data_IF_984931425358
#
_entry.id   IF_984931425358
#
_cell.length_a   1.000
_cell.length_b   1.000
_cell.length_c   1.000
_cell.angle_alpha   90.00
_cell.angle_beta   90.00
_cell.angle_gamma   90.00
#
_symmetry.space_group_name_H-M   'P 1'
#
loop_
_entity.id
_entity.type
_entity.pdbx_description
1 polymer ?
#
# COMPACT_ATOMS: atom_id res chain seq x y z
N UNK A 1 2.65 16.35 -5.62
CA UNK A 1 1.02 17.27 -4.56
C UNK A 1 0.04 15.74 -4.50
N UNK A 2 -0.42 15.66 -2.99
CA UNK A 2 -1.11 14.41 -3.15
C UNK A 2 -2.76 14.64 -3.50
N UNK A 3 -2.76 13.73 -4.60
CA UNK A 3 -4.68 13.99 -5.07
C UNK A 3 -5.62 13.50 -3.81
N UNK A 4 -6.31 14.45 -3.45
CA UNK A 4 -7.15 14.61 -2.07
C UNK A 4 -8.45 14.51 -2.97
N UNK A 5 -9.66 13.78 -2.58
CA UNK A 5 -10.93 13.80 -3.01
C UNK A 5 -11.48 15.20 -2.01
N UNK A 6 -11.79 15.82 -3.14
CA UNK A 6 -12.47 17.04 -2.54
C UNK A 6 -14.08 16.23 -1.40
N UNK A 7 -14.04 17.28 -0.55
CA UNK A 7 -15.24 17.10 0.52
C UNK A 7 -16.82 16.85 -0.44
N UNK A 8 -17.18 17.86 -1.24
CA UNK A 8 -18.16 17.90 -1.84
C UNK A 8 -18.25 16.45 -2.67
N UNK A 9 -17.25 15.94 -3.64
CA UNK A 9 -16.94 14.85 -4.48
C UNK A 9 -17.13 13.33 -3.32
N UNK A 10 -16.67 13.20 -2.48
CA UNK A 10 -16.69 12.15 -1.34
C UNK A 10 -17.95 11.24 -1.44
N UNK A 11 -19.67 11.86 -2.16
CA UNK A 11 -20.36 10.96 -2.14
C UNK A 11 -20.25 10.97 -3.47
N UNK A 12 -19.91 11.25 -4.50
CA UNK A 12 -20.39 10.60 -5.65
C UNK A 12 -18.71 9.60 -5.76
N UNK A 13 -17.55 9.69 -5.11
CA UNK A 13 -16.34 8.57 -5.09
C UNK A 13 -16.82 7.53 -4.59
N UNK A 14 -17.45 7.19 -3.43
CA UNK A 14 -18.15 6.63 -2.56
C UNK A 14 -19.10 5.56 -3.57
N UNK A 15 -20.04 6.43 -3.35
CA UNK A 15 -21.37 5.71 -4.68
C UNK A 15 -20.68 5.15 -5.65
N UNK A 16 -19.66 5.85 -6.59
CA UNK A 16 -19.01 4.90 -7.84
C UNK A 16 -18.75 3.59 -7.31
N UNK A 17 -17.86 3.52 -6.14
CA UNK A 17 -17.03 2.18 -5.55
C UNK A 17 -18.38 1.27 -4.87
N UNK A 18 -19.17 2.11 -4.42
CA UNK A 18 -20.07 1.51 -4.08
C UNK A 18 -20.78 0.15 -5.17
N UNK A 19 -21.21 1.08 -6.00
CA UNK A 19 -22.02 1.11 -7.36
C UNK A 19 -20.60 0.14 -8.29
N UNK A 20 -19.52 0.20 -8.23
CA UNK A 20 -18.25 -1.39 -8.46
C UNK A 20 -18.77 -2.73 -7.43
N UNK A 21 -19.03 -2.59 -6.64
CA UNK A 21 -18.99 -3.85 -5.64
C UNK A 21 -20.62 -4.06 -5.71
N UNK A 22 -21.19 -3.34 -6.35
CA UNK A 22 -22.86 -4.27 -6.73
C UNK A 22 -23.02 -4.85 -7.60
N UNK A 23 -22.44 -6.12 -7.12
CA UNK A 23 -22.75 -7.45 -8.58
C UNK A 23 -22.86 -8.47 -7.53
N UNK A 24 -23.58 -9.53 -7.98
CA UNK A 24 -23.51 -10.92 -7.49
C UNK A 24 -24.07 -10.75 -6.37
N UNK A 25 -25.02 -10.19 -6.20
CA UNK A 25 -26.10 -9.74 -4.88
C UNK A 25 -25.42 -8.73 -3.77
N UNK A 26 -24.40 -8.00 -4.71
CA UNK A 26 -24.08 -7.11 -3.99
C UNK A 26 -22.68 -6.74 -3.31
N UNK A 27 -22.24 -5.78 -2.28
CA UNK A 27 -20.72 -5.45 -2.28
C UNK A 27 -20.92 -6.82 -0.83
N UNK A 28 -19.80 -7.64 -0.90
CA UNK A 28 -19.37 -8.03 0.46
C UNK A 28 -19.44 -7.46 1.65
N UNK A 29 -18.93 -8.40 2.80
CA UNK A 29 -18.97 -7.89 4.61
C UNK A 29 -17.70 -7.47 4.14
N UNK A 30 -16.50 -8.00 3.84
CA UNK A 30 -15.37 -6.93 3.45
C UNK A 30 -15.41 -5.92 2.48
N UNK A 31 -15.57 -5.43 1.74
CA UNK A 31 -16.15 -4.74 0.76
C UNK A 31 -16.60 -3.33 1.74
N UNK A 32 -18.17 -3.96 2.15
CA UNK A 32 -18.97 -3.15 2.89
C UNK A 32 -17.67 -1.89 4.13
N UNK A 33 -17.14 -3.30 4.95
CA UNK A 33 -16.33 -2.91 5.99
C UNK A 33 -14.92 -1.54 5.60
N UNK A 34 -14.07 -1.97 4.40
CA UNK A 34 -13.60 -1.39 3.73
C UNK A 34 -14.53 0.59 2.91
N UNK A 35 -15.02 0.36 2.49
CA UNK A 35 -15.93 1.37 2.28
C UNK A 35 -16.47 2.31 3.86
N UNK A 36 -16.51 1.41 4.57
CA UNK A 36 -17.32 2.10 5.78
C UNK A 36 -15.88 2.89 6.41
N UNK A 37 -14.57 2.19 6.53
CA UNK A 37 -14.05 2.81 6.90
C UNK A 37 -13.20 3.79 6.51
N UNK A 38 -12.98 3.32 4.70
CA UNK A 38 -12.94 5.10 4.06
C UNK A 38 -13.95 6.72 4.62
N UNK A 39 -14.97 5.78 4.14
CA UNK A 39 -15.92 7.43 4.45
C UNK A 39 -15.71 7.84 5.93
N UNK A 40 -15.36 6.74 6.87
CA UNK A 40 -15.11 6.97 8.76
C UNK A 40 -13.66 7.75 8.71
N UNK A 41 -13.00 6.92 8.03
CA UNK A 41 -11.24 7.86 8.79
C UNK A 41 -10.31 8.38 7.46
N UNK A 42 -10.82 7.82 6.18
CA UNK A 42 -9.81 8.25 5.34
C UNK A 42 -10.52 10.09 4.85
N UNK A 43 -11.86 9.96 4.63
CA UNK A 43 -12.46 11.31 4.73
C UNK A 43 -13.29 11.76 5.63
N UNK A 44 -13.47 11.93 6.65
CA UNK A 44 -14.10 12.43 7.88
C UNK A 44 -15.24 12.47 7.75
N UNK A 45 -16.03 11.23 6.83
CA UNK A 45 -17.81 11.28 6.42
C UNK A 45 -18.40 10.13 7.47
N UNK A 46 -18.36 10.09 8.95
CA UNK A 46 -19.25 8.59 9.53
C UNK A 46 -20.66 9.06 9.15
N UNK A 47 -21.41 10.33 8.65
CA UNK A 47 -22.71 10.54 8.24
C UNK A 47 -22.70 9.73 6.42
N UNK A 48 -22.03 9.20 5.84
CA UNK A 48 -22.02 8.18 4.70
C UNK A 48 -21.84 7.04 5.51
N UNK A 49 -23.22 6.44 4.77
CA UNK A 49 -23.36 4.90 4.91
C UNK A 49 -23.39 4.14 3.85
N UNK A 50 -22.01 3.30 3.37
CA UNK A 50 -21.90 2.33 2.14
C UNK A 50 -23.31 1.12 1.87
N UNK A 51 -24.27 1.17 2.62
CA UNK A 51 -25.32 0.47 2.61
C UNK A 51 -26.55 1.09 2.11
N UNK A 52 -26.69 2.60 2.56
CA UNK A 52 -27.47 3.28 2.40
C UNK A 52 -27.04 4.57 0.77
N UNK A 53 -25.49 5.18 0.79
CA UNK A 53 -25.95 6.13 -0.12
C UNK A 53 -26.38 5.74 -1.41
N UNK A 54 -26.48 6.64 -2.13
CA UNK A 54 -27.02 6.53 -3.93
C UNK A 54 -25.41 5.28 -4.66
N UNK A 55 -25.92 4.57 -5.45
CA UNK A 55 -24.78 3.67 -6.06
C UNK A 55 -25.43 4.34 -7.86
N UNK A 56 -23.68 4.74 -8.03
CA UNK A 56 -23.48 5.38 -9.14
C UNK A 56 -23.00 4.28 -10.11
N UNK A 57 -23.52 4.37 -11.13
CA UNK A 57 -22.90 3.55 -12.49
C UNK A 57 -21.48 4.50 -12.36
N UNK A 58 -21.22 3.19 -14.05
CA UNK A 58 -19.83 3.88 -14.75
C UNK A 58 -20.23 5.98 -15.33
N UNK A 59 -20.84 5.78 -16.02
CA UNK A 59 -21.18 6.69 -16.66
C UNK A 59 -21.67 8.16 -15.80
N UNK A 60 -22.62 8.02 -14.79
CA UNK A 60 -22.57 8.63 -13.48
C UNK A 60 -21.66 8.98 -12.78
N UNK A 61 -20.73 8.23 -12.17
CA UNK A 61 -19.54 8.59 -11.67
C UNK A 61 -18.60 9.15 -12.63
N UNK A 62 -18.29 8.98 -14.04
CA UNK A 62 -17.26 9.28 -14.63
C UNK A 62 -18.44 10.85 -15.05
N UNK A 63 -19.64 11.47 -14.70
CA UNK A 63 -19.98 12.66 -15.16
C UNK A 63 -19.39 13.42 -13.73
N UNK A 64 -19.67 13.11 -12.42
CA UNK A 64 -19.32 13.43 -11.41
C UNK A 64 -18.46 13.31 -11.04
N UNK A 65 -17.32 12.96 -11.46
CA UNK A 65 -15.69 12.92 -11.26
C UNK A 65 -14.62 14.13 -12.55
N UNK A 66 -15.09 14.61 -13.22
CA UNK A 66 -14.67 15.83 -13.99
C UNK A 66 -13.07 15.80 -13.82
N UNK A 67 -12.52 15.88 -12.77
CA UNK A 67 -10.87 16.35 -12.43
C UNK A 67 -9.95 14.36 -12.91
N UNK A 68 -9.04 14.83 -13.44
CA UNK A 68 -8.52 13.42 -13.75
C UNK A 68 -7.56 13.29 -12.23
N UNK A 69 -7.15 14.09 -11.63
CA UNK A 69 -6.40 13.69 -9.97
C UNK A 69 -7.51 13.28 -9.18
N UNK A 70 -8.84 13.23 -9.18
CA UNK A 70 -9.66 12.70 -8.34
C UNK A 70 -10.18 11.31 -9.04
N UNK A 71 -10.37 11.16 -10.43
CA UNK A 71 -10.18 10.01 -11.30
C UNK A 71 -9.33 8.83 -10.89
N UNK A 72 -8.06 9.22 -10.86
CA UNK A 72 -7.03 8.17 -10.41
C UNK A 72 -6.77 7.82 -8.36
N UNK A 73 -7.34 8.98 -8.23
CA UNK A 73 -7.60 8.25 -6.94
C UNK A 73 -8.40 7.48 -6.89
N UNK A 74 -9.65 7.83 -7.44
CA UNK A 74 -10.83 7.09 -7.53
C UNK A 74 -10.15 5.34 -8.24
N UNK A 75 -9.61 5.27 -9.18
CA UNK A 75 -8.80 4.21 -9.76
C UNK A 75 -8.38 3.18 -8.41
N UNK A 76 -7.16 3.95 -7.83
CA UNK A 76 -6.66 3.05 -6.64
C UNK A 76 -7.20 2.54 -5.65
N UNK A 77 -8.43 2.85 -4.99
CA UNK A 77 -9.74 3.06 -4.23
C UNK A 77 -10.30 1.51 -5.16
N UNK A 78 -11.02 1.91 -6.15
CA UNK A 78 -11.48 0.79 -7.08
C UNK A 78 -11.21 -0.75 -6.78
N UNK A 79 -9.77 -0.32 -7.09
CA UNK A 79 -8.83 -1.65 -7.65
C UNK A 79 -8.94 -2.12 -5.90
N UNK A 80 -8.78 -1.69 -5.05
CA UNK A 80 -9.11 -1.83 -3.34
C UNK A 80 -9.85 -2.64 -3.48
N UNK A 81 -11.21 -2.17 -3.88
CA UNK A 81 -12.32 -3.25 -3.45
C UNK A 81 -12.34 -3.91 -4.10
N UNK A 82 -12.37 -3.62 -5.34
CA UNK A 82 -12.10 -4.95 -6.35
C UNK A 82 -11.31 -7.00 -5.73
N UNK A 83 -10.38 -6.41 -4.77
CA UNK A 83 -9.49 -6.94 -4.19
C UNK A 83 -10.27 -7.81 -3.11
N UNK A 84 -11.08 -7.31 -2.57
CA UNK A 84 -12.05 -7.70 -1.23
C UNK A 84 -13.22 -8.85 -1.63
N UNK A 85 -12.85 -9.05 -2.63
CA UNK A 85 -13.92 -9.71 -3.31
C UNK A 85 -13.48 -11.28 -3.30
N UNK A 86 -13.89 -12.43 -2.65
CA UNK A 86 -12.80 -14.05 -2.54
C UNK A 86 -13.72 -15.17 -2.48
N UNK A 87 -14.26 -15.70 -3.73
CA UNK A 87 -13.15 -15.91 -4.79
C UNK A 87 -13.91 -14.62 -5.69
N UNK A 88 -12.58 -13.49 -7.06
CA UNK A 88 -12.86 -12.86 -7.66
C UNK A 88 -13.76 -13.63 -8.71
N UNK A 89 -14.91 -12.76 -9.10
CA UNK A 89 -15.93 -13.43 -9.93
C UNK A 89 -16.05 -12.37 -11.13
N UNK A 90 -15.92 -13.48 -12.88
CA UNK A 90 -15.50 -12.13 -13.93
C UNK A 90 -17.43 -11.59 -13.48
N UNK A 91 -18.12 -11.42 -13.19
CA UNK A 91 -19.01 -10.20 -13.03
C UNK A 91 -18.17 -8.91 -12.53
N UNK A 92 -17.76 -9.68 -11.63
CA UNK A 92 -16.80 -8.06 -10.74
C UNK A 92 -16.02 -7.65 -11.79
N UNK A 93 -14.79 -7.95 -12.53
CA UNK A 93 -14.13 -7.91 -13.22
C UNK A 93 -14.77 -7.21 -14.70
N UNK A 94 -15.88 -7.34 -14.99
CA UNK A 94 -16.74 -6.67 -15.99
C UNK A 94 -17.31 -5.38 -15.25
N UNK A 95 -17.83 -5.57 -14.43
CA UNK A 95 -18.02 -4.17 -13.48
C UNK A 95 -17.39 -3.06 -13.65
N UNK A 96 -15.40 -4.03 -13.28
CA UNK A 96 -14.82 -2.97 -12.77
C UNK A 96 -14.09 -2.00 -14.35
N UNK A 97 -14.16 -2.73 -14.96
CA UNK A 97 -13.83 -2.66 -17.03
C UNK A 97 -14.81 -1.89 -17.20
N UNK A 98 -16.20 -1.25 -17.21
CA UNK A 98 -17.25 -0.63 -17.24
C UNK A 98 -16.46 0.69 -16.55
N UNK A 99 -16.49 0.85 -15.61
CA UNK A 99 -16.01 1.87 -14.41
C UNK A 99 -14.48 2.30 -14.86
N UNK A 100 -13.93 1.57 -15.62
CA UNK A 100 -12.58 1.85 -15.70
C UNK A 100 -12.59 2.49 -17.48
N UNK A 101 -13.45 2.12 -18.09
CA UNK A 101 -13.67 2.23 -19.51
C UNK A 101 -14.49 3.75 -19.23
N UNK A 102 -15.59 4.30 -18.67
CA UNK A 102 -15.81 5.26 -18.67
C UNK A 102 -15.41 6.74 -18.09
N UNK A 103 -14.26 6.17 -16.92
CA UNK A 103 -13.29 6.91 -16.55
C UNK A 103 -12.28 7.45 -17.29
N UNK A 104 -11.73 6.73 -18.38
CA UNK A 104 -10.95 6.81 -19.33
C UNK A 104 -9.15 6.63 -18.25
N UNK A 105 -9.92 5.22 -17.64
CA UNK A 105 -8.45 5.10 -16.30
C UNK A 105 -7.53 3.65 -17.17
N UNK A 106 -6.46 3.46 -16.78
CA UNK A 106 -5.55 2.85 -17.61
C UNK A 106 -4.36 2.54 -16.42
N UNK A 107 -4.11 1.11 -16.73
CA UNK A 107 -2.96 0.49 -16.12
C UNK A 107 -2.70 -0.57 -15.82
N UNK A 108 -1.35 -1.28 -15.53
CA UNK A 108 -1.34 -2.73 -15.37
C UNK A 108 -1.93 -3.25 -14.78
N UNK A 109 -2.32 -2.83 -13.51
CA UNK A 109 -3.29 -3.45 -12.57
C UNK A 109 -4.57 -4.12 -12.94
N UNK A 110 -4.88 -3.14 -14.26
CA UNK A 110 -6.29 -3.85 -14.64
C UNK A 110 -6.66 -5.32 -15.11
N UNK A 111 -5.01 -5.39 -15.74
CA UNK A 111 -5.01 -6.45 -16.26
C UNK A 111 -4.69 -7.44 -15.63
N UNK A 112 -4.17 -7.64 -14.12
CA UNK A 112 -3.88 -8.79 -13.33
C UNK A 112 -5.31 -9.53 -13.21
N UNK A 113 -6.44 -9.41 -12.79
CA UNK A 113 -7.71 -9.48 -12.20
C UNK A 113 -8.18 -10.01 -13.75
N UNK A 114 -8.25 -9.47 -14.73
CA UNK A 114 -8.49 -10.21 -15.95
C UNK A 114 -7.95 -11.05 -16.29
N UNK A 115 -6.34 -11.57 -16.58
CA UNK A 115 -5.49 -12.04 -16.76
C UNK A 115 -5.83 -13.48 -15.53
N UNK A 116 -6.04 -13.19 -14.30
CA UNK A 116 -6.54 -14.49 -13.15
C UNK A 116 -7.83 -14.83 -13.52
N UNK A 117 -8.53 -14.26 -13.86
CA UNK A 117 -10.17 -15.10 -14.33
C UNK A 117 -10.53 -15.55 -16.09
N UNK A 118 -9.36 -15.17 -16.64
CA UNK A 118 -9.02 -15.84 -17.96
C UNK A 118 -8.23 -17.14 -18.15
N UNK A 119 -6.99 -16.82 -17.32
CA UNK A 119 -6.02 -17.50 -17.50
C UNK A 119 -5.61 -18.13 -16.66
N UNK A 120 -6.17 -17.71 -15.37
CA UNK A 120 -5.62 -18.16 -13.89
C UNK A 120 -4.46 -17.47 -13.28
N UNK A 121 -4.26 -18.19 -11.60
CA UNK A 121 -3.48 -17.08 -10.75
C UNK A 121 -1.95 -17.79 -11.29
N UNK A 122 -1.49 -18.51 -11.57
CA UNK A 122 -0.49 -18.61 -12.15
C UNK A 122 0.18 -17.90 -13.38
N UNK A 123 -0.58 -17.32 -14.45
CA UNK A 123 -0.11 -16.34 -15.36
C UNK A 123 -0.37 -14.91 -15.14
N UNK A 124 -1.30 -14.83 -13.84
CA UNK A 124 -1.53 -13.69 -13.20
C UNK A 124 -0.29 -13.18 -12.68
N UNK A 125 -0.12 -14.30 -11.67
CA UNK A 125 0.90 -14.14 -10.83
C UNK A 125 2.87 -13.61 -11.39
N UNK A 126 2.73 -14.54 -12.61
CA UNK A 126 3.49 -14.36 -13.66
C UNK A 126 3.49 -12.35 -14.43
N UNK A 127 2.85 -12.17 -14.35
CA UNK A 127 2.23 -10.88 -15.19
C UNK A 127 3.08 -9.73 -13.62
N UNK A 128 2.05 -9.61 -12.50
CA UNK A 128 2.90 -9.46 -11.62
C UNK A 128 4.45 -9.30 -11.40
N UNK A 129 5.05 -10.27 -11.41
CA UNK A 129 6.42 -10.64 -10.99
C UNK A 129 7.28 -9.83 -12.33
N UNK A 130 6.68 -9.72 -13.69
CA UNK A 130 7.29 -8.78 -14.29
C UNK A 130 6.81 -6.96 -14.02
N UNK A 131 5.66 -6.42 -13.72
CA UNK A 131 5.95 -5.70 -13.31
C UNK A 131 6.56 -5.09 -11.68
N UNK A 132 6.49 -6.11 -10.75
CA UNK A 132 7.75 -6.14 -9.87
C UNK A 132 8.98 -5.75 -10.03
N UNK A 133 9.15 -6.67 -11.03
CA UNK A 133 10.94 -6.63 -11.43
C UNK A 133 11.33 -4.94 -11.82
N UNK A 134 10.19 -4.74 -13.19
CA UNK A 134 10.32 -3.32 -13.41
C UNK A 134 10.33 -2.15 -12.75
N UNK A 135 9.94 -2.48 -11.37
CA UNK A 135 10.15 -1.50 -10.12
C UNK A 135 11.46 -1.43 -8.98
N UNK A 136 11.91 -2.76 -8.85
CA UNK A 136 12.82 -2.94 -8.43
C UNK A 136 13.95 -1.90 -8.36
N UNK A 137 14.60 -1.39 -9.63
CA UNK A 137 15.48 0.03 -8.98
C UNK A 137 15.29 1.04 -8.50
N UNK A 138 13.89 1.19 -8.91
CA UNK A 138 13.27 2.88 -8.66
C UNK A 138 12.75 2.49 -7.12
N UNK A 139 12.65 1.36 -6.54
CA UNK A 139 12.02 1.25 -4.71
C UNK A 139 13.22 0.65 -4.32
N UNK A 140 14.61 0.85 -4.91
CA UNK A 140 15.47 0.42 -4.14
C UNK A 140 15.92 1.35 -3.45
N UNK A 141 16.97 0.97 -2.05
CA UNK A 141 17.75 1.88 -1.77
C UNK A 141 18.97 2.96 -2.19
N UNK A 142 19.07 4.38 -2.43
CA UNK A 142 19.59 4.86 -3.18
C UNK A 142 21.16 4.43 -2.94
N UNK A 143 21.64 4.43 -1.55
CA UNK A 143 22.87 4.01 -2.33
C UNK A 143 23.54 2.67 -1.97
N UNK A 144 22.35 1.63 -2.35
CA UNK A 144 22.38 0.16 -2.84
C UNK A 144 22.37 0.05 -4.13
N UNK A 145 22.01 0.75 -5.08
CA UNK A 145 21.65 1.20 -6.21
C UNK A 145 22.41 -0.41 -7.12
N UNK A 146 23.69 -0.10 -6.98
CA UNK A 146 25.03 -0.75 -7.62
C UNK A 146 25.00 -2.74 -7.10
N UNK A 147 24.00 -2.86 -6.65
CA UNK A 147 23.65 -4.08 -6.02
C UNK A 147 22.76 -5.12 -6.46
N UNK A 148 21.60 -4.40 -6.97
CA UNK A 148 20.01 -4.48 -7.86
C UNK A 148 20.48 -6.01 -8.93
N UNK A 149 21.87 -5.34 -9.71
CA UNK A 149 22.25 -6.04 -10.82
C UNK A 149 24.00 -6.89 -10.70
N UNK A 150 23.90 -7.20 -9.27
CA UNK A 150 24.55 -8.54 -8.72
C UNK A 150 23.79 -9.90 -8.44
N UNK A 151 24.56 -10.96 -8.57
CA UNK A 151 23.66 -12.38 -8.51
C UNK A 151 23.08 -12.10 -7.06
N UNK A 152 22.05 -12.82 -6.37
CA UNK A 152 21.94 -13.27 -4.80
C UNK A 152 23.17 -13.98 -4.86
N UNK A 153 23.22 -13.75 -3.99
CA UNK A 153 24.45 -14.01 -2.28
C UNK A 153 24.54 -13.32 -1.24
N UNK A 154 24.86 -14.38 -0.15
CA UNK A 154 24.92 -13.96 0.81
C UNK A 154 26.04 -12.44 0.92
N UNK A 155 25.53 -11.32 1.65
CA UNK A 155 26.70 -9.84 1.58
C UNK A 155 26.98 -9.56 3.12
N UNK A 156 28.10 -10.24 3.84
CA UNK A 156 28.70 -10.28 4.94
C UNK A 156 28.81 -8.79 4.90
N UNK A 157 29.08 -7.67 4.16
CA UNK A 157 29.65 -6.04 4.48
C UNK A 157 28.00 -5.77 4.43
N UNK A 158 27.00 -5.99 3.91
CA UNK A 158 26.00 -5.01 4.11
C UNK A 158 25.06 -5.52 5.82
N UNK A 159 24.93 -6.90 6.19
CA UNK A 159 25.17 -7.50 7.04
C UNK A 159 25.68 -6.60 8.06
N UNK A 160 26.72 -5.88 7.68
CA UNK A 160 27.85 -5.58 9.40
C UNK A 160 27.47 -4.40 9.27
N UNK A 161 27.39 -3.28 8.21
CA UNK A 161 26.46 -2.47 7.61
C UNK A 161 25.47 -2.12 8.53
N UNK A 162 24.51 -2.80 8.50
CA UNK A 162 22.98 -2.73 9.53
C UNK A 162 23.42 -3.28 10.84
N UNK A 163 24.13 -4.39 11.21
CA UNK A 163 24.34 -4.52 13.11
C UNK A 163 24.96 -3.04 13.25
N UNK A 164 25.89 -2.63 13.01
CA UNK A 164 26.61 -1.19 13.04
C UNK A 164 25.48 -0.07 13.21
N UNK A 165 24.29 -0.13 12.90
CA UNK A 165 23.33 0.91 12.75
C UNK A 165 22.69 0.62 14.56
N UNK A 166 22.50 -0.55 15.03
CA UNK A 166 22.31 -0.45 16.88
C UNK A 166 23.48 -0.08 17.70
N UNK A 167 24.83 0.48 17.09
CA UNK A 167 25.45 1.13 17.95
C UNK A 167 25.19 2.50 17.89
N UNK A 168 24.15 2.98 17.14
CA UNK A 168 23.94 4.51 16.96
C UNK A 168 23.14 4.47 18.49
N UNK A 169 22.60 6.02 19.17
CA UNK A 169 21.88 6.26 20.31
C UNK A 169 20.32 5.52 19.29
N UNK A 170 20.33 5.03 21.01
CA UNK A 170 18.25 4.41 21.21
C UNK A 170 17.24 5.80 20.94
N UNK A 171 16.33 5.67 19.66
CA UNK A 171 15.41 6.17 19.00
C UNK A 171 16.19 7.24 17.88
N UNK A 172 17.21 6.47 17.46
CA UNK A 172 17.83 7.58 16.20
C UNK A 172 17.10 6.37 14.98
N UNK A 173 16.58 6.80 13.48
CA UNK A 173 16.31 5.96 12.39
C UNK A 173 17.39 4.83 12.56
N UNK A 174 18.32 4.72 12.40
CA UNK A 174 19.26 3.69 12.33
C UNK A 174 18.92 2.49 13.40
N UNK A 175 19.08 3.20 14.20
CA UNK A 175 18.91 2.06 15.45
C UNK A 175 17.45 1.09 15.42
N UNK A 176 16.26 2.21 15.35
CA UNK A 176 15.19 1.64 15.19
C UNK A 176 15.00 0.69 14.15
N UNK A 177 15.47 0.55 12.82
CA UNK A 177 16.06 0.22 12.11
C UNK A 177 15.83 -1.54 12.43
N UNK A 178 16.86 -2.11 12.89
CA UNK A 178 17.90 -2.62 13.15
C UNK A 178 16.70 -3.61 14.52
N UNK A 179 16.27 -2.79 15.27
CA UNK A 179 14.95 -3.36 16.08
C UNK A 179 13.91 -3.56 15.91
N UNK A 180 13.58 -3.09 14.71
CA UNK A 180 12.37 -3.42 13.54
C UNK A 180 12.40 -5.19 13.21
N UNK A 181 13.87 -5.39 12.84
CA UNK A 181 14.25 -6.66 12.29
C UNK A 181 14.18 -7.60 13.82
N UNK A 182 14.90 -7.34 14.75
CA UNK A 182 14.46 -8.01 15.46
C UNK A 182 13.21 -7.89 16.62
N UNK A 183 12.38 -7.44 16.56
CA UNK A 183 10.97 -7.72 16.78
C UNK A 183 10.12 -8.36 16.04
N UNK A 184 10.37 -8.26 14.55
CA UNK A 184 9.97 -8.63 14.05
C UNK A 184 9.81 -10.42 13.96
N UNK A 185 11.23 -10.95 14.25
CA UNK A 185 11.80 -11.72 14.20
C UNK A 185 12.48 -12.42 12.91
N UNK A 186 13.07 -10.80 11.80
CA UNK A 186 13.23 -11.65 10.78
C UNK A 186 14.90 -11.26 10.30
N UNK A 187 15.55 -11.81 9.41
CA UNK A 187 16.89 -11.91 9.27
C UNK A 187 17.22 -10.19 8.67
N UNK A 188 18.34 -9.90 8.98
CA UNK A 188 19.35 -8.76 8.19
C UNK A 188 19.35 -8.82 6.83
N UNK A 189 18.61 -8.13 6.04
CA UNK A 189 18.94 -8.20 4.19
C UNK A 189 20.77 -8.39 4.08
N UNK A 190 21.03 -9.26 3.10
CA UNK A 190 22.30 -9.78 2.52
C UNK A 190 22.79 -10.67 3.23
N UNK A 191 21.50 -11.68 4.95
CA UNK A 191 22.67 -12.52 5.42
C UNK A 191 22.00 -13.98 4.42
N UNK A 192 21.19 -14.17 3.74
CA UNK A 192 20.41 -15.29 3.03
C UNK A 192 21.01 -14.95 1.36
N UNK A 193 21.27 -13.39 1.11
CA UNK A 193 21.16 -12.48 -0.47
C UNK A 193 20.31 -12.51 -1.21
N UNK A 194 19.77 -11.77 -1.42
CA UNK A 194 18.53 -11.68 -2.46
C UNK A 194 18.59 -10.11 -3.35
N UNK A 195 18.05 -10.97 -5.08
CA UNK A 195 18.33 -9.19 -5.13
C UNK A 195 17.61 -7.69 -5.27
N UNK A 196 16.38 -8.61 -4.20
CA UNK A 196 16.00 -7.26 -3.42
C UNK A 196 16.11 -6.62 -2.01
N UNK A 197 17.35 -7.50 -1.92
CA UNK A 197 18.01 -7.13 -0.23
C UNK A 197 17.61 -5.35 -0.31
N UNK A 198 18.26 -4.36 -1.14
CA UNK A 198 18.24 -3.35 -1.62
C UNK A 198 17.14 -2.61 -1.22
N UNK A 199 16.04 -3.56 -1.74
CA UNK A 199 14.62 -3.21 -2.14
C UNK A 199 14.27 -2.97 -0.58
N UNK A 200 14.03 -4.14 0.03
CA UNK A 200 13.73 -4.48 1.67
C UNK A 200 14.29 -3.38 2.61
N UNK A 201 15.69 -3.13 2.55
CA UNK A 201 16.24 -1.68 3.48
C UNK A 201 15.31 -0.65 3.01
N UNK A 202 15.40 -0.10 1.62
CA UNK A 202 14.43 1.14 1.68
C UNK A 202 13.25 1.11 2.44
N UNK A 203 12.36 -0.09 2.14
CA UNK A 203 10.87 -0.41 2.25
C UNK A 203 10.72 -0.47 3.94
N UNK A 204 12.10 -1.45 4.81
CA UNK A 204 11.95 -1.11 6.37
C UNK A 204 12.17 -0.10 7.06
N UNK A 205 13.20 0.81 6.49
CA UNK A 205 12.87 2.66 6.61
C UNK A 205 11.69 3.01 6.56
N UNK A 206 10.60 2.77 5.61
CA UNK A 206 9.58 3.18 5.48
C UNK A 206 8.52 2.89 6.75
N UNK A 207 8.51 1.45 6.83
CA UNK A 207 7.89 1.00 8.02
C UNK A 207 8.69 2.21 9.43
N UNK A 208 9.55 1.99 9.71
CA UNK A 208 10.47 2.62 10.90
C UNK A 208 9.41 4.51 10.90
N UNK A 209 9.97 4.96 9.59
CA UNK A 209 9.52 6.31 9.93
C UNK A 209 7.80 6.49 9.80
N UNK A 210 7.22 5.50 9.05
CA UNK A 210 5.62 5.71 9.09
C UNK A 210 5.61 5.29 10.89
N UNK A 211 6.21 3.93 11.39
CA UNK A 211 5.76 3.71 12.56
C UNK A 211 4.31 2.43 12.08
N UNK A 212 4.43 2.12 11.22
CA UNK A 212 3.45 1.11 11.05
C UNK A 212 4.07 -0.79 11.21
N UNK A 213 3.76 -1.41 11.60
CA UNK A 213 4.36 -2.64 11.46
C UNK A 213 4.09 -3.59 10.84
N UNK A 214 5.30 -4.58 10.38
CA UNK A 214 5.49 -5.11 9.37
C UNK A 214 4.29 -6.48 9.27
N UNK A 215 3.25 -6.36 9.63
CA UNK A 215 2.13 -7.12 9.92
C UNK A 215 1.66 -6.97 8.60
N UNK A 216 0.91 -8.34 8.01
CA UNK A 216 -0.35 -8.49 7.26
C UNK A 216 -0.97 -7.44 6.33
N UNK A 217 -1.75 -6.91 7.71
CA UNK A 217 -2.52 -5.20 7.87
C UNK A 217 -1.93 -4.23 7.63
N UNK A 218 -0.62 -4.55 8.12
CA UNK A 218 0.36 -3.39 8.03
C UNK A 218 0.79 -3.18 7.35
N UNK A 219 1.27 -4.16 6.00
CA UNK A 219 1.84 -4.09 5.08
C UNK A 219 1.06 -3.26 3.59
N UNK A 220 -0.80 -2.89 3.57
CA UNK A 220 -1.32 -3.04 2.96
C UNK A 220 -1.73 -1.53 3.67
N UNK A 221 -1.47 -1.35 4.87
CA UNK A 221 -1.36 0.11 5.64
C UNK A 221 -0.36 1.13 4.93
N UNK A 222 1.05 0.65 4.90
CA UNK A 222 1.79 1.34 4.51
C UNK A 222 1.58 1.48 2.94
N UNK A 223 1.47 0.80 2.44
CA UNK A 223 1.25 0.67 0.78
C UNK A 223 0.19 2.07 0.50
N UNK A 224 -0.73 2.11 1.56
CA UNK A 224 -1.97 2.85 1.78
C UNK A 224 -1.03 4.20 2.24
N UNK A 225 -0.33 4.71 2.85
CA UNK A 225 0.51 5.80 3.65
C UNK A 225 1.06 5.75 2.28
N UNK A 226 1.60 5.16 1.49
CA UNK A 226 3.32 5.55 0.14
C UNK A 226 1.91 6.19 -1.10
N UNK A 227 0.98 5.37 -1.12
CA UNK A 227 0.10 5.95 -2.26
C UNK A 227 -0.61 7.24 -2.06
N UNK A 228 -0.82 7.61 -0.53
CA UNK A 228 -1.44 9.23 -0.45
C UNK A 228 0.15 10.40 0.32
N UNK A 229 1.11 9.51 0.55
CA UNK A 229 1.97 10.61 0.56
C UNK A 229 2.36 11.50 -0.94
N UNK A 230 2.75 10.24 -1.66
CA UNK A 230 3.14 11.51 -3.60
C UNK A 230 2.51 10.37 -4.22
N UNK A 231 1.89 11.00 -5.36
CA UNK A 231 1.09 10.21 -6.56
C UNK A 231 2.21 10.04 -7.65
N UNK A 232 3.42 9.13 -7.04
CA UNK A 232 3.91 8.84 -8.04
C UNK A 232 3.78 7.13 -8.55
N UNK A 233 4.26 6.63 -9.63
CA UNK A 233 4.30 5.47 -10.14
C UNK A 233 4.55 4.18 -9.08
N UNK A 234 5.79 4.77 -8.36
CA UNK A 234 6.10 3.84 -7.78
C UNK A 234 5.56 3.91 -6.28
N UNK A 235 4.53 4.76 -5.88
CA UNK A 235 4.21 4.70 -4.63
C UNK A 235 3.04 4.00 -4.71
N UNK A 236 2.23 4.18 -5.94
CA UNK A 236 1.10 3.50 -6.62
C UNK A 236 1.62 2.02 -6.46
N UNK A 237 2.67 1.05 -7.23
CA UNK A 237 2.81 0.21 -7.11
C UNK A 237 2.74 -0.22 -5.52
N UNK A 238 3.47 0.63 -4.91
CA UNK A 238 4.34 0.24 -3.45
C UNK A 238 2.60 0.09 -2.70
N UNK A 239 1.73 0.31 -3.40
CA UNK A 239 0.19 0.34 -2.61
C UNK A 239 -0.44 -1.25 -3.03
N UNK A 240 -0.83 -1.42 -4.86
CA UNK A 240 -0.59 -2.49 -5.62
C UNK A 240 -0.03 -4.01 -4.85
N UNK A 241 1.32 -3.71 -4.82
CA UNK A 241 2.02 -4.62 -4.28
C UNK A 241 1.52 -5.78 -3.20
N UNK A 242 1.26 -5.17 -1.99
CA UNK A 242 1.00 -5.70 -0.69
C UNK A 242 -0.67 -6.29 -0.90
N UNK A 243 -1.30 -5.27 -1.28
CA UNK A 243 -2.91 -5.92 -2.28
C UNK A 243 -2.71 -6.94 -2.38
N UNK A 244 -1.49 -7.36 -3.75
CA UNK A 244 -1.71 -8.35 -4.40
C UNK A 244 -0.99 -9.85 -3.92
N UNK A 245 -0.32 -9.61 -2.60
CA UNK A 245 0.12 -10.43 -1.87
C UNK A 245 -0.40 -11.20 -0.84
N UNK A 246 -1.34 -9.89 -0.12
CA UNK A 246 -2.12 -10.21 1.14
C UNK A 246 -3.51 -9.99 1.35
N UNK A 247 -3.84 -9.57 0.21
CA UNK A 247 -5.32 -8.95 -0.12
C UNK A 247 -6.16 -10.29 -1.08
N UNK A 248 -5.61 -10.26 -2.15
CA UNK A 248 -5.65 -10.95 -3.43
C UNK A 248 -5.38 -12.10 -3.32
N UNK A 249 -4.09 -12.46 -2.43
CA UNK A 249 -3.22 -13.67 -2.27
C UNK A 249 -3.33 -14.86 -3.63
N UNK A 250 -3.11 -14.19 -4.40
CA UNK A 250 -2.72 -15.07 -6.11
C UNK A 250 -0.83 -15.09 -6.34
N UNK A 251 -0.76 -14.01 -5.98
CA UNK A 251 1.05 -14.27 -5.77
C UNK A 251 1.98 -13.49 -4.47
N UNK A 252 2.96 -14.44 -4.52
CA UNK A 252 3.84 -14.11 -3.05
C UNK A 252 4.91 -13.24 -3.77
N UNK A 253 6.23 -13.05 -2.73
CA UNK A 253 7.48 -12.17 -3.40
C UNK A 253 8.44 -12.83 -2.12
N UNK A 254 9.15 -13.27 -3.20
CA UNK A 254 10.15 -14.03 -2.69
C UNK A 254 10.43 -14.89 -1.82
N UNK A 255 10.43 -14.68 -0.51
CA UNK A 255 10.28 -16.14 0.59
C UNK A 255 8.58 -15.58 1.30
N UNK A 256 8.35 -14.18 1.01
CA UNK A 256 7.12 -13.51 1.26
C UNK A 256 5.65 -14.47 1.00
N UNK A 257 4.66 -15.57 1.50
CA UNK A 257 3.73 -16.39 1.15
C UNK A 257 2.14 -15.25 0.94
N UNK A 258 1.99 -15.83 -0.21
CA UNK A 258 0.72 -14.77 -0.46
C UNK A 258 -0.43 -15.42 0.83
N UNK A 259 -1.40 -14.43 0.89
CA UNK A 259 -2.26 -14.35 1.92
C UNK A 259 -3.86 -13.68 1.20
N UNK A 260 -4.83 -14.38 1.55
CA UNK A 260 -6.31 -13.32 1.04
C UNK A 260 -6.77 -12.71 2.52
N UNK A 261 -8.00 -12.29 1.63
CA UNK A 261 -8.82 -11.94 2.65
C UNK A 261 -7.86 -10.65 3.88
N UNK A 262 -7.22 -10.08 4.17
CA UNK A 262 -6.31 -9.49 4.76
C UNK A 262 -6.96 -8.05 5.45
N UNK A 263 -8.31 -7.66 4.56
CA UNK A 263 -8.73 -6.68 5.02
C UNK A 263 -10.02 -7.19 5.82
N UNK A 264 -10.51 -7.70 5.66
CA UNK A 264 -11.47 -8.72 6.60
C UNK A 264 -11.55 -9.09 7.77
N UNK A 265 -9.83 -9.17 8.40
CA UNK A 265 -9.48 -8.81 9.78
C UNK A 265 -10.18 -7.67 10.30
N UNK A 266 -10.44 -8.09 12.03
CA UNK A 266 -10.43 -6.73 13.00
C UNK A 266 -9.57 -6.19 12.76
N UNK A 267 -9.93 -4.62 12.43
CA UNK A 267 -9.26 -3.51 13.00
C UNK A 267 -8.17 -3.18 11.39
N UNK A 268 -8.46 -4.03 10.34
CA UNK A 268 -7.21 -3.94 8.91
C UNK A 268 -7.96 -3.48 8.10
N UNK A 269 -9.09 -3.05 8.08
CA UNK A 269 -9.95 -2.24 7.25
C UNK A 269 -9.87 -0.51 7.42
N UNK A 270 -9.84 -0.32 8.80
CA UNK A 270 -9.91 0.97 9.79
C UNK A 270 -8.27 1.68 9.17
N UNK A 271 -7.25 0.40 9.62
CA UNK A 271 -5.81 1.05 10.01
C UNK A 271 -5.39 1.34 8.24
N UNK A 272 -5.95 0.78 7.39
CA UNK A 272 -6.01 1.44 5.75
C UNK A 272 -6.26 2.46 5.60
N UNK A 273 -7.51 3.31 5.96
CA UNK A 273 -8.50 4.14 5.89
C UNK A 273 -7.78 5.07 6.60
N UNK A 274 -7.03 5.02 7.32
CA UNK A 274 -6.21 6.12 8.60
C UNK A 274 -5.37 6.50 7.96
N UNK A 275 -4.37 5.01 7.41
CA UNK A 275 -3.16 5.29 7.24
C UNK A 275 -2.87 5.87 6.16
N UNK A 276 -4.15 6.20 5.00
CA UNK A 276 -4.03 6.58 3.78
C UNK A 276 -4.36 8.01 4.22
N UNK A 277 -4.79 8.53 5.61
CA UNK A 277 -5.18 9.55 5.55
C UNK A 277 -3.98 10.54 6.40
N UNK A 278 -3.15 9.70 7.18
CA UNK A 278 -2.16 10.11 7.39
C UNK A 278 -1.01 10.28 6.66
N UNK A 279 -0.31 9.66 5.44
CA UNK A 279 0.16 9.74 4.26
C UNK A 279 -0.17 11.02 3.73
N UNK A 280 -1.62 11.16 3.82
CA UNK A 280 -1.95 12.39 2.77
C UNK A 280 -1.55 13.80 3.49
N UNK A 281 -1.25 13.46 4.32
CA UNK A 281 -1.01 14.71 5.45
C UNK A 281 0.39 14.90 5.61
N UNK A 282 1.35 14.08 5.39
CA UNK A 282 3.19 14.14 5.32
C UNK A 282 3.76 15.39 4.15
N UNK A 283 4.55 15.74 4.49
CA UNK A 283 5.15 17.02 3.49
C UNK A 283 5.84 16.89 2.61
N UNK A 284 6.58 15.70 2.58
CA UNK A 284 7.66 15.03 1.95
C UNK A 284 7.44 13.78 1.76
N UNK A 285 7.67 13.17 0.04
CA UNK A 285 7.99 11.54 0.25
C UNK A 285 9.78 11.27 0.53
N UNK A 286 9.21 10.50 2.04
CA UNK A 286 10.80 9.54 1.95
C UNK A 286 10.76 8.27 1.73
N UNK A 287 9.82 7.80 0.74
CA UNK A 287 9.83 6.26 0.66
C UNK A 287 11.57 5.92 -0.64
N UNK A 288 11.64 7.13 -1.00
CA UNK A 288 13.20 7.15 -2.30
C UNK A 288 14.44 7.93 -1.74
N UNK A 289 14.50 8.59 -0.09
CA UNK A 289 15.34 9.41 0.02
C UNK A 289 16.84 8.54 0.54
N UNK A 290 17.92 8.87 0.43
CA UNK A 290 19.14 7.84 1.42
C UNK A 290 19.18 7.88 2.10
N UNK A 291 18.41 6.89 2.92
CA UNK A 291 18.03 6.66 4.58
C UNK A 291 19.66 6.54 5.05
N UNK A 292 20.10 5.89 4.76
CA UNK A 292 21.43 5.59 5.76
C UNK A 292 21.83 6.87 5.78
N UNK A 293 21.66 8.52 4.98
CA UNK A 293 22.10 9.95 4.88
C UNK A 293 21.49 10.30 6.12
N UNK A 294 20.39 9.64 6.43
CA UNK A 294 19.36 9.35 8.15
C UNK A 294 19.79 8.89 8.87
N UNK A 295 20.30 7.94 9.52
CA UNK A 295 20.62 6.78 10.24
C UNK A 295 20.37 7.06 11.77
N UNK A 296 21.59 8.00 11.68
CA UNK A 296 21.96 9.16 13.01
C UNK A 296 21.35 10.02 13.69
N UNK A 297 20.23 10.12 12.60
CA UNK A 297 19.13 11.13 13.04
C UNK A 297 17.94 10.65 13.86
N UNK A 298 17.67 11.59 15.46
CA UNK A 298 16.84 11.07 16.12
C UNK A 298 15.23 10.51 15.16
N UNK A 299 14.45 9.98 15.52
CA UNK A 299 13.62 9.66 14.60
C UNK A 299 12.54 10.43 14.63
N UNK A 300 12.13 11.45 15.51
CA UNK A 300 11.14 12.03 16.12
C UNK A 300 10.98 13.41 15.20
N UNK A 301 12.72 13.60 14.89
CA UNK A 301 12.93 14.85 13.76
C UNK A 301 12.79 14.34 12.58
N UNK A 302 13.01 13.52 12.26
CA UNK A 302 12.85 13.22 11.10
C UNK A 302 11.36 12.91 10.36
N UNK A 303 10.49 12.58 11.31
CA UNK A 303 9.46 12.32 11.54
C UNK A 303 8.69 14.07 11.40
N UNK A 304 9.07 15.21 12.60
CA UNK A 304 8.84 16.38 12.11
C UNK A 304 9.06 16.66 10.72
N UNK A 305 10.08 16.41 10.54
CA UNK A 305 10.71 17.16 9.00
C UNK A 305 9.57 16.70 7.59
N UNK A 306 9.34 15.79 8.01
CA UNK A 306 8.52 15.22 6.52
C UNK A 306 6.76 15.03 7.38
N UNK A 307 7.01 15.79 8.06
CA UNK A 307 5.63 16.23 8.74
C UNK A 307 4.43 14.83 9.11
N UNK A 308 4.93 13.66 9.41
CA UNK A 308 4.52 12.65 9.59
C UNK A 308 3.91 12.72 11.08
N UNK A 309 2.75 12.62 11.27
CA UNK A 309 1.80 12.66 12.62
C UNK A 309 1.69 11.35 13.00
N UNK A 310 1.89 11.25 14.70
CA UNK A 310 1.54 10.42 15.73
C UNK A 310 0.32 9.76 15.22
N UNK A 311 0.33 8.39 15.43
CA UNK A 311 -1.17 7.59 15.01
C UNK A 311 -1.83 7.81 16.21
N UNK A 312 -3.24 7.83 15.77
CA UNK A 312 -4.77 8.60 17.04
C UNK A 312 -4.26 7.53 18.41
N UNK A 313 -3.82 6.38 17.97
CA UNK A 313 -3.26 5.04 19.36
C UNK A 313 -2.30 4.36 18.97
N UNK A 314 -0.82 4.99 19.30
CA UNK A 314 0.19 4.58 19.27
C UNK A 314 0.68 3.42 19.64
N UNK A 315 -0.16 2.54 20.70
CA UNK A 315 -0.26 1.52 21.80
C UNK A 315 -1.39 0.73 20.84
N UNK A 316 -1.79 0.74 19.62
CA UNK A 316 -2.63 -0.45 19.02
C UNK A 316 -2.40 -1.62 18.62
N UNK A 317 -1.05 -1.97 18.81
CA UNK A 317 -0.37 -3.23 18.48
C UNK A 317 0.10 -3.29 16.64
N UNK A 318 -0.50 -1.85 16.43
CA UNK A 318 0.31 -1.84 14.36
C UNK A 318 0.89 -0.70 14.54
N UNK A 319 1.27 0.19 15.65
CA UNK A 319 2.40 1.47 15.74
C UNK A 319 3.64 0.81 16.18
N UNK A 320 5.16 1.12 16.23
CA UNK A 320 6.14 1.09 16.48
C UNK A 320 6.78 2.51 16.65
N UNK A 321 7.63 2.43 17.41
CA UNK A 321 8.84 3.60 18.19
C UNK A 321 8.13 4.97 18.36
N UNK A 322 6.76 4.72 18.71
CA UNK A 322 5.92 5.83 19.25
C UNK A 322 5.93 6.82 20.94
#
# INVERSE_FOLDING_TARGET
MPRWVPADLVPAVLGGLVGACDVDGGPTPEQHAVLGALATHLWDRPDLDPATCARLGPDATAAALPDPAVRARFHELLFTVEMCRHPVTPTQVERVEAYAAALELAGPDLGLFRTLVAEGAARAAADFERFFAEMIPARSEPSLRDMTTRPAAPDPALVARLRALHDLPEGTVGWSLVELYRRAGLALPGSEGSVLDPLYVAHDFVHVISGIAPTGEGEIALGGFQVAMADTPANAFAFLSPLIVHEAGFSGVDTIDATAGTLGRPYAAELLAAELARGGRTTGDFAFVDHFALADRPLAAVRADFGVERPTDPDDGHHLFW
#
